data_IF_553725281715
#
_entry.id   IF_553725281715
#
_cell.length_a   1.000
_cell.length_b   1.000
_cell.length_c   1.000
_cell.angle_alpha   90.00
_cell.angle_beta   90.00
_cell.angle_gamma   90.00
#
_symmetry.space_group_name_H-M   'P 1'
#
loop_
_entity.id
_entity.type
_entity.pdbx_description
1 polymer ?
#
# COMPACT_ATOMS: atom_id res chain seq x y z
N UNK A 1 -4.67 57.05 34.04
CA UNK A 1 -3.74 55.94 33.34
C UNK A 1 -2.49 57.12 33.08
N UNK A 2 -1.22 56.77 34.08
CA UNK A 2 0.34 57.77 34.21
C UNK A 2 0.80 57.91 32.66
N UNK A 3 1.13 58.97 32.77
CA UNK A 3 2.00 59.31 32.02
C UNK A 3 3.70 59.23 32.47
N UNK A 4 4.11 57.82 32.71
CA UNK A 4 4.90 57.33 32.46
C UNK A 4 5.75 57.24 31.32
N UNK A 5 7.70 57.03 31.70
CA UNK A 5 8.15 56.98 30.32
C UNK A 5 8.39 56.00 29.37
N UNK A 6 7.71 54.50 30.25
CA UNK A 6 7.25 53.63 29.34
C UNK A 6 5.72 53.89 28.35
N UNK A 7 5.40 55.01 28.06
CA UNK A 7 3.88 55.49 27.75
C UNK A 7 4.57 56.59 26.50
N UNK A 8 5.41 56.86 26.59
CA UNK A 8 6.16 58.13 26.18
C UNK A 8 6.97 57.29 25.18
N UNK A 9 7.73 55.94 25.38
CA UNK A 9 8.57 55.30 24.75
C UNK A 9 7.55 54.46 23.75
N UNK A 10 6.06 54.05 24.65
CA UNK A 10 5.33 52.96 23.07
C UNK A 10 4.88 53.84 22.24
N UNK A 11 5.20 55.12 22.09
CA UNK A 11 4.30 55.46 20.77
C UNK A 11 5.68 56.35 19.66
N UNK A 12 6.65 56.01 20.56
CA UNK A 12 7.94 56.37 19.08
C UNK A 12 7.89 55.09 18.68
N UNK A 13 7.84 55.29 16.97
CA UNK A 13 7.90 54.12 15.91
C UNK A 13 8.77 52.94 16.34
N UNK A 14 9.95 53.24 16.95
CA UNK A 14 11.41 51.99 17.50
C UNK A 14 10.84 51.29 18.78
N UNK A 15 9.75 51.82 19.55
CA UNK A 15 9.27 50.81 20.26
C UNK A 15 8.75 49.44 20.42
N UNK A 16 9.05 48.58 20.95
CA UNK A 16 8.63 47.20 20.37
C UNK A 16 7.06 46.70 20.93
N UNK A 17 6.63 47.95 21.82
CA UNK A 17 5.32 47.86 22.50
C UNK A 17 4.41 48.84 21.86
N UNK A 18 4.69 49.69 20.57
CA UNK A 18 4.06 50.23 19.19
C UNK A 18 3.24 49.20 18.83
N UNK A 19 1.72 49.97 18.94
CA UNK A 19 0.56 48.79 18.11
C UNK A 19 1.38 48.96 16.53
N UNK A 20 2.07 49.90 15.79
CA UNK A 20 2.38 49.47 14.44
C UNK A 20 3.59 48.50 14.44
N UNK A 21 4.30 48.66 15.51
CA UNK A 21 5.62 46.82 14.98
C UNK A 21 4.74 46.13 15.84
N UNK A 22 3.91 46.10 16.88
CA UNK A 22 3.58 44.98 16.94
C UNK A 22 1.99 43.77 16.21
N UNK A 23 1.98 44.93 15.35
CA UNK A 23 0.93 44.55 14.19
C UNK A 23 2.26 43.91 12.95
N UNK A 24 2.97 44.70 12.67
CA UNK A 24 4.42 44.01 11.64
C UNK A 24 4.66 43.15 11.81
N UNK A 25 5.21 42.98 13.62
CA UNK A 25 5.79 41.53 14.32
C UNK A 25 4.73 40.19 13.74
N UNK A 26 3.10 40.83 14.13
CA UNK A 26 2.18 39.71 13.99
C UNK A 26 2.01 39.44 12.24
N UNK A 27 1.80 39.76 11.39
CA UNK A 27 1.98 39.81 9.93
C UNK A 27 3.32 39.09 9.46
N UNK A 28 4.52 39.30 9.79
CA UNK A 28 5.77 38.86 9.97
C UNK A 28 5.37 37.33 10.52
N UNK A 29 5.27 36.99 11.86
CA UNK A 29 4.98 35.94 12.22
C UNK A 29 4.09 35.04 11.26
N UNK A 30 2.72 35.48 11.54
CA UNK A 30 1.40 35.04 10.21
C UNK A 30 2.42 34.06 9.00
N UNK A 31 3.10 35.10 8.42
CA UNK A 31 3.83 35.03 6.64
C UNK A 31 4.74 33.84 7.24
N UNK A 32 5.56 33.78 8.46
CA UNK A 32 6.54 32.89 8.36
C UNK A 32 5.84 31.54 8.90
N UNK A 33 4.85 31.38 9.81
CA UNK A 33 3.59 30.00 9.92
C UNK A 33 3.38 29.42 8.50
N UNK A 34 2.86 30.50 7.60
CA UNK A 34 2.58 29.88 6.40
C UNK A 34 3.30 29.29 5.70
N UNK A 35 4.26 30.21 5.41
CA UNK A 35 5.57 29.69 4.41
C UNK A 35 5.86 27.92 4.98
N UNK A 36 6.29 28.07 6.61
CA UNK A 36 6.69 26.80 7.20
C UNK A 36 5.65 26.13 6.61
N UNK A 37 4.36 25.73 7.19
CA UNK A 37 3.04 25.30 6.71
C UNK A 37 3.13 24.70 5.26
N UNK A 38 3.82 25.38 4.39
CA UNK A 38 3.48 25.39 3.01
C UNK A 38 4.60 24.24 2.64
N UNK A 39 5.95 24.35 3.02
CA UNK A 39 7.17 23.99 2.89
C UNK A 39 6.93 22.33 3.81
N UNK A 40 6.40 22.68 4.74
CA UNK A 40 6.21 21.19 5.70
C UNK A 40 4.87 20.17 4.83
N UNK A 41 3.59 20.99 4.20
CA UNK A 41 3.07 20.66 3.30
C UNK A 41 3.54 19.24 1.56
N UNK A 42 4.80 20.36 1.39
CA UNK A 42 5.49 20.01 0.08
C UNK A 42 6.73 18.92 0.53
N UNK A 43 6.92 18.77 1.80
CA UNK A 43 7.97 17.56 2.33
C UNK A 43 6.70 16.24 2.14
N UNK A 44 5.82 16.36 3.04
CA UNK A 44 4.85 15.34 3.05
C UNK A 44 4.13 14.94 1.50
N UNK A 45 3.97 15.31 0.78
CA UNK A 45 3.85 15.17 -0.51
C UNK A 45 5.08 14.16 -1.09
N UNK A 46 6.05 15.07 -0.99
CA UNK A 46 7.41 14.52 -1.43
C UNK A 46 7.60 12.83 -0.77
N UNK A 47 7.38 12.57 0.66
CA UNK A 47 7.49 11.54 1.70
C UNK A 47 6.37 10.50 0.62
N UNK A 48 5.00 11.12 0.26
CA UNK A 48 4.09 10.23 0.09
C UNK A 48 4.60 9.29 -1.58
N UNK A 49 5.26 10.28 -2.25
CA UNK A 49 5.11 10.12 -3.57
C UNK A 49 6.56 8.75 -3.45
N UNK A 50 7.58 9.37 -2.72
CA UNK A 50 9.27 8.18 -2.27
C UNK A 50 8.46 6.80 -2.26
N UNK A 51 7.32 7.01 -0.90
CA UNK A 51 6.81 5.73 -0.11
C UNK A 51 6.33 4.96 -1.62
N UNK A 52 5.64 5.56 -2.45
CA UNK A 52 4.16 4.97 -3.78
C UNK A 52 5.35 4.52 -4.52
N UNK A 53 6.51 5.44 -4.93
CA UNK A 53 8.02 4.99 -5.75
C UNK A 53 8.49 3.66 -5.18
N UNK A 54 8.56 3.84 -3.98
CA UNK A 54 9.18 2.46 -3.21
C UNK A 54 8.29 1.19 -3.37
N UNK A 55 7.17 1.30 -2.73
CA UNK A 55 6.19 0.23 -2.59
C UNK A 55 5.68 -0.33 -4.29
N UNK A 56 6.02 0.37 -4.79
CA UNK A 56 5.86 0.14 -6.63
C UNK A 56 7.35 -0.70 -7.25
N UNK A 57 8.50 -0.10 -6.31
CA UNK A 57 9.69 -0.87 -6.74
C UNK A 57 9.70 -2.20 -6.11
N UNK A 58 9.40 -2.02 -4.89
CA UNK A 58 8.73 -3.35 -4.17
C UNK A 58 8.54 -4.34 -4.61
N UNK A 59 6.68 -3.97 -4.92
CA UNK A 59 5.93 -4.75 -5.69
C UNK A 59 6.48 -5.66 -7.53
N UNK A 60 7.54 -4.88 -7.71
CA UNK A 60 8.77 -5.42 -8.55
C UNK A 60 7.87 -6.33 -9.48
N UNK A 61 8.48 -7.53 -10.09
CA UNK A 61 8.04 -8.91 -10.71
C UNK A 61 6.76 -8.96 -10.52
N UNK A 62 6.28 -8.99 -9.02
CA UNK A 62 4.73 -9.59 -9.50
C UNK A 62 4.03 -8.94 -9.83
N UNK A 63 4.24 -7.23 -10.58
CA UNK A 63 3.00 -7.35 -11.40
C UNK A 63 2.95 -7.76 -12.87
N UNK A 64 4.19 -8.53 -13.08
CA UNK A 64 4.55 -9.82 -14.16
C UNK A 64 3.61 -10.70 -14.09
N UNK A 65 4.03 -10.93 -12.59
CA UNK A 65 3.74 -12.62 -11.86
C UNK A 65 1.96 -12.50 -12.16
N UNK A 66 1.11 -11.43 -11.41
CA UNK A 66 -0.30 -11.13 -11.36
C UNK A 66 -0.83 -10.77 -13.15
N UNK A 67 0.35 -9.70 -13.56
CA UNK A 67 -0.26 -10.03 -15.08
C UNK A 67 -0.12 -11.07 -16.44
N UNK A 68 0.74 -12.25 -15.66
CA UNK A 68 0.55 -13.55 -16.35
C UNK A 68 -0.48 -14.48 -15.98
N UNK A 69 -1.12 -14.20 -14.59
CA UNK A 69 -2.36 -15.20 -13.77
C UNK A 69 -3.37 -15.22 -14.99
N UNK A 70 -3.32 -14.44 -15.66
CA UNK A 70 -4.80 -14.64 -16.29
C UNK A 70 -4.60 -15.57 -17.52
N UNK A 71 -2.88 -16.42 -17.78
CA UNK A 71 -2.28 -16.91 -19.19
C UNK A 71 -2.59 -18.15 -18.21
N UNK A 72 -1.97 -18.67 -16.64
CA UNK A 72 -2.68 -20.03 -15.97
C UNK A 72 -3.68 -20.04 -15.28
N UNK A 73 -4.45 -18.77 -14.75
CA UNK A 73 -5.75 -19.32 -14.15
C UNK A 73 -6.68 -19.12 -15.37
N UNK A 74 -7.41 -20.52 -15.33
CA UNK A 74 -8.50 -20.81 -16.38
C UNK A 74 -9.72 -19.39 -16.15
N UNK A 75 -10.25 -18.44 -17.30
CA UNK A 75 -11.52 -18.14 -17.21
C UNK A 75 -12.32 -18.02 -16.10
N UNK A 76 -13.25 -16.96 -15.39
CA UNK A 76 -14.15 -17.32 -14.82
C UNK A 76 -15.43 -18.33 -15.36
N UNK A 77 -15.74 -19.59 -14.87
CA UNK A 77 -16.88 -20.49 -15.32
C UNK A 77 -16.00 -22.06 -15.41
N UNK A 78 -15.02 -21.62 -15.78
CA UNK A 78 -14.01 -23.05 -15.74
C UNK A 78 -13.86 -23.24 -14.65
N UNK A 79 -14.65 -24.17 -14.00
CA UNK A 79 -14.34 -24.67 -12.69
C UNK A 79 -13.16 -25.57 -12.52
N UNK A 80 -12.39 -25.39 -11.59
CA UNK A 80 -10.93 -26.47 -11.47
C UNK A 80 -11.77 -27.84 -11.70
N UNK A 81 -11.76 -28.55 -12.63
CA UNK A 81 -12.18 -30.33 -12.47
C UNK A 81 -11.05 -31.00 -11.42
N UNK A 82 -10.30 -30.06 -11.43
CA UNK A 82 -8.62 -31.29 -10.72
C UNK A 82 -9.22 -31.35 -9.29
N UNK A 83 -9.65 -30.18 -8.72
CA UNK A 83 -9.62 -29.78 -7.04
C UNK A 83 -11.01 -30.57 -6.77
N UNK A 84 -12.34 -30.75 -7.40
CA UNK A 84 -13.56 -31.22 -6.85
C UNK A 84 -13.33 -32.93 -7.04
N UNK A 85 -12.83 -32.72 -8.40
CA UNK A 85 -13.26 -34.55 -8.20
C UNK A 85 -12.04 -35.30 -7.47
N UNK A 86 -10.87 -34.89 -7.29
CA UNK A 86 -9.95 -35.15 -6.24
C UNK A 86 -10.25 -35.37 -4.87
N UNK A 87 -11.68 -34.98 -4.11
CA UNK A 87 -12.03 -34.46 -3.22
C UNK A 87 -13.48 -35.60 -2.73
N UNK A 88 -14.14 -35.71 -3.66
CA UNK A 88 -15.42 -36.32 -4.14
C UNK A 88 -15.20 -37.80 -4.11
N UNK A 89 -14.10 -38.35 -4.87
CA UNK A 89 -14.04 -39.80 -5.65
C UNK A 89 -12.89 -40.62 -4.47
N UNK A 90 -12.76 -40.20 -3.31
CA UNK A 90 -11.61 -40.84 -2.21
C UNK A 90 -12.33 -41.24 -1.19
N UNK A 91 -13.78 -41.30 -0.93
CA UNK A 91 -14.58 -41.93 0.10
C UNK A 91 -15.87 -42.68 0.12
N UNK A 92 -15.11 -43.76 -0.12
CA UNK A 92 -16.90 -45.08 0.22
C UNK A 92 -17.76 -44.89 1.41
N UNK A 93 -18.48 -44.91 1.09
CA UNK A 93 -19.53 -44.97 2.05
C UNK A 93 -19.50 -45.52 3.65
N UNK A 94 -18.37 -46.99 3.39
CA UNK A 94 -17.85 -47.99 4.77
C UNK A 94 -16.47 -46.91 5.28
N UNK A 95 -16.02 -46.18 4.82
CA UNK A 95 -15.09 -45.34 5.42
C UNK A 95 -13.44 -45.62 5.53
N UNK A 96 -12.98 -46.74 4.47
CA UNK A 96 -12.11 -47.61 4.23
C UNK A 96 -11.07 -46.67 2.61
N UNK A 97 -9.58 -46.23 3.19
CA UNK A 97 -9.33 -45.80 2.15
C UNK A 97 -8.67 -46.41 1.20
N UNK A 98 -9.33 -46.11 -0.18
CA UNK A 98 -8.61 -46.92 -1.48
C UNK A 98 -7.41 -46.45 -2.27
N UNK A 99 -6.43 -46.59 -1.56
CA UNK A 99 -5.35 -46.17 -2.47
C UNK A 99 -5.08 -46.95 -4.15
N UNK A 100 -5.32 -47.02 -4.93
CA UNK A 100 -4.84 -47.00 -6.28
C UNK A 100 -5.03 -46.25 -7.78
N UNK A 101 -4.05 -45.28 -7.52
CA UNK A 101 -3.00 -45.48 -8.92
C UNK A 101 -3.39 -45.82 -10.07
N UNK A 102 -3.47 -44.24 -10.44
CA UNK A 102 -3.47 -44.42 -12.37
C UNK A 102 -2.09 -43.47 -12.88
N UNK A 103 -1.53 -44.20 -13.16
CA UNK A 103 -0.01 -43.59 -13.62
C UNK A 103 -0.76 -44.28 -15.13
N UNK A 104 -0.39 -43.10 -16.18
CA UNK A 104 -0.40 -43.61 -17.35
C UNK A 104 0.31 -44.96 -17.58
N UNK A 105 -0.12 -45.88 -18.06
CA UNK A 105 0.52 -47.04 -18.37
C UNK A 105 1.14 -47.14 -20.20
N UNK A 106 2.16 -46.98 -20.90
CA UNK A 106 2.16 -46.85 -21.95
C UNK A 106 2.10 -48.23 -22.88
N UNK A 107 1.45 -48.47 -24.26
CA UNK A 107 0.79 -49.61 -24.68
C UNK A 107 2.36 -50.80 -24.66
N UNK A 108 3.45 -50.80 -24.63
CA UNK A 108 4.11 -51.66 -24.35
C UNK A 108 4.33 -52.34 -22.56
N UNK A 109 3.67 -52.00 -22.13
CA UNK A 109 3.64 -52.51 -20.55
C UNK A 109 2.55 -52.84 -20.28
N UNK A 110 1.65 -53.64 -21.74
CA UNK A 110 -0.02 -54.26 -21.85
C UNK A 110 0.71 -56.07 -21.85
N UNK A 111 2.04 -56.36 -22.45
CA UNK A 111 2.36 -57.41 -22.75
C UNK A 111 2.85 -58.63 -21.21
N UNK A 112 1.69 -59.33 -21.60
CA UNK A 112 1.97 -60.43 -20.63
C UNK A 112 1.14 -61.29 -19.37
N UNK A 113 -0.35 -61.84 -19.50
CA UNK A 113 -0.80 -62.47 -18.98
C UNK A 113 -0.30 -63.92 -19.62
N UNK A 114 0.11 -64.93 -19.21
CA UNK A 114 0.38 -66.43 -19.57
C UNK A 114 -0.99 -66.92 -18.70
N UNK A 115 -1.27 -68.36 -19.00
CA UNK A 115 -2.30 -68.94 -19.00
C UNK A 115 -2.13 -69.62 -17.50
#
# INVERSE_FOLDING_TARGET
MGKGFENYMSKKWFHPTNIGNMKRQYMAEQKNADEKRRQQELREQYEREQEVFSNKQLMGDEKARLGLSFMYNPPAGMAKQEEQTQEQELRRADGTLIIKKDEPKFEWQRKYNAP
#
